data_IF_895854846541
#
_entry.id   IF_895854846541
#
_cell.length_a   1.000
_cell.length_b   1.000
_cell.length_c   1.000
_cell.angle_alpha   90.00
_cell.angle_beta   90.00
_cell.angle_gamma   90.00
#
_symmetry.space_group_name_H-M   'P 1'
#
loop_
_entity.id
_entity.type
_entity.pdbx_description
1 polymer ?
#
# COMPACT_ATOMS: atom_id res chain seq x y z
N UNK A 1 -7.29 21.40 4.31
CA UNK A 1 -5.85 21.65 5.37
C UNK A 1 -5.07 20.53 4.53
N UNK A 2 -5.45 19.19 5.44
CA UNK A 2 -4.78 17.50 4.80
C UNK A 2 -4.09 17.49 3.27
N UNK A 3 -5.40 17.94 2.51
CA UNK A 3 -4.76 18.06 1.13
C UNK A 3 -3.91 19.31 0.82
N UNK A 4 -3.74 20.29 1.11
CA UNK A 4 -3.05 21.51 1.23
C UNK A 4 -1.72 21.09 1.60
N UNK A 5 -1.03 20.33 2.63
CA UNK A 5 -0.24 20.54 3.23
C UNK A 5 0.43 18.90 2.53
N UNK A 6 -0.40 18.24 1.86
CA UNK A 6 0.12 16.74 0.68
C UNK A 6 0.70 17.54 -0.69
N UNK A 7 -0.38 18.10 -0.79
CA UNK A 7 0.15 18.90 -2.61
C UNK A 7 1.48 19.75 -2.59
N UNK A 8 1.34 20.66 -1.06
CA UNK A 8 2.53 21.24 -0.67
C UNK A 8 4.05 20.05 -0.59
N UNK A 9 3.79 18.79 -0.18
CA UNK A 9 5.17 18.67 0.31
C UNK A 9 5.50 17.40 -0.87
N UNK A 10 4.48 17.04 -1.57
CA UNK A 10 4.66 16.56 -3.27
C UNK A 10 5.61 17.15 -3.77
N UNK A 11 5.49 18.32 -4.10
CA UNK A 11 5.87 19.23 -5.48
C UNK A 11 7.22 19.85 -4.26
N UNK A 12 7.37 20.06 -2.76
CA UNK A 12 8.17 20.61 -2.13
C UNK A 12 9.46 19.44 -2.07
N UNK A 13 8.98 18.40 -2.33
CA UNK A 13 10.22 16.78 -1.99
C UNK A 13 10.80 16.81 -3.80
N UNK A 14 9.97 17.41 -4.86
CA UNK A 14 10.75 16.56 -6.06
C UNK A 14 11.60 18.08 -5.99
N UNK A 15 11.52 19.45 -5.66
CA UNK A 15 12.37 20.53 -5.43
C UNK A 15 13.20 20.43 -4.65
N UNK A 16 13.41 18.91 -3.89
CA UNK A 16 15.06 19.15 -3.16
C UNK A 16 14.80 19.15 -1.42
N UNK A 17 13.55 18.91 -0.92
CA UNK A 17 12.66 19.29 0.41
C UNK A 17 13.42 17.79 0.97
N UNK A 18 14.88 17.99 1.43
CA UNK A 18 15.53 16.47 2.44
C UNK A 18 14.32 16.17 3.80
N UNK A 19 14.13 16.67 4.31
CA UNK A 19 13.39 17.17 5.67
C UNK A 19 12.80 17.94 6.47
N UNK A 20 11.51 17.52 6.86
CA UNK A 20 10.12 18.47 7.19
C UNK A 20 9.81 17.48 7.69
N UNK A 21 8.86 18.29 9.60
CA UNK A 21 8.03 18.20 10.88
C UNK A 21 6.67 18.10 10.42
N UNK A 22 5.92 16.46 9.95
CA UNK A 22 4.67 17.22 9.78
C UNK A 22 3.53 15.60 10.78
N UNK A 23 2.71 15.91 10.55
CA UNK A 23 1.81 14.82 10.80
C UNK A 23 1.56 14.15 9.72
N UNK A 24 2.37 12.73 10.26
CA UNK A 24 1.82 11.59 8.73
C UNK A 24 0.38 11.11 8.77
N UNK A 25 0.51 10.91 9.70
CA UNK A 25 -0.89 10.02 10.25
C UNK A 25 -2.37 10.46 9.66
N UNK A 26 -2.37 11.96 9.32
CA UNK A 26 -3.58 13.03 8.73
C UNK A 26 -3.09 13.09 7.23
N UNK A 27 -1.61 12.89 6.30
CA UNK A 27 -1.62 13.21 5.27
C UNK A 27 -2.24 12.11 4.42
N UNK A 28 -3.23 12.60 3.75
CA UNK A 28 -3.79 12.09 2.67
C UNK A 28 -2.56 11.19 1.21
N UNK A 29 -2.87 10.59 0.85
CA UNK A 29 -1.71 9.80 -0.46
C UNK A 29 -2.62 10.95 -1.60
N UNK A 30 -1.62 11.25 -2.19
CA UNK A 30 -1.59 12.76 -3.42
C UNK A 30 -2.74 12.39 -4.36
N UNK A 31 -2.74 11.04 -4.75
CA UNK A 31 -3.41 10.32 -6.30
C UNK A 31 -4.94 10.16 -5.92
N UNK A 32 -5.15 10.37 -4.25
CA UNK A 32 -6.23 10.02 -3.55
C UNK A 32 -7.26 11.52 -3.74
N UNK A 33 -7.22 12.26 -3.54
CA UNK A 33 -6.73 13.76 -3.70
C UNK A 33 -8.35 14.32 -4.60
N UNK A 34 -9.22 14.61 -4.22
CA UNK A 34 -10.04 14.81 -5.46
C UNK A 34 -9.96 15.57 -6.37
N UNK A 35 -9.75 15.35 -7.48
CA UNK A 35 -8.75 16.20 -8.54
C UNK A 35 -9.29 18.07 -8.79
N UNK A 36 -10.70 18.33 -8.50
CA UNK A 36 -11.03 19.69 -8.20
C UNK A 36 -10.34 20.27 -7.02
N UNK A 37 -10.57 19.48 -5.91
CA UNK A 37 -9.31 20.20 -5.03
C UNK A 37 -7.93 19.97 -5.02
N UNK A 38 -7.35 19.47 -5.57
CA UNK A 38 -5.83 19.12 -6.31
C UNK A 38 -5.53 20.23 -6.75
N UNK A 39 -6.40 20.73 -8.12
CA UNK A 39 -6.16 22.13 -8.71
C UNK A 39 -6.42 23.05 -8.00
N UNK A 40 -7.44 23.41 -7.20
CA UNK A 40 -7.66 24.58 -6.61
C UNK A 40 -6.30 24.91 -5.16
N UNK A 41 -6.06 23.80 -4.54
CA UNK A 41 -4.97 23.51 -4.11
C UNK A 41 -3.29 24.30 -4.31
N UNK A 42 -2.92 23.38 -5.99
CA UNK A 42 -1.94 23.48 -6.93
C UNK A 42 -2.14 25.00 -7.29
N UNK A 43 -3.15 25.71 -7.78
CA UNK A 43 -3.32 26.82 -8.33
C UNK A 43 -2.67 28.14 -7.25
N UNK A 44 -3.48 27.71 -5.71
CA UNK A 44 -2.86 28.62 -4.79
C UNK A 44 -1.52 28.38 -4.14
N UNK A 45 -0.95 27.22 -4.91
CA UNK A 45 0.57 26.79 -4.12
C UNK A 45 1.35 28.10 -5.05
N UNK A 46 1.11 28.15 -6.27
CA UNK A 46 1.85 28.38 -7.29
C UNK A 46 1.59 29.64 -7.72
N UNK A 47 0.43 30.64 -7.38
CA UNK A 47 -0.38 31.41 -7.50
C UNK A 47 -0.88 31.89 -9.17
N UNK A 48 -1.10 30.71 -9.40
CA UNK A 48 -1.77 30.73 -10.61
C UNK A 48 -2.76 32.04 -11.05
N UNK A 49 -3.49 31.98 -9.93
CA UNK A 49 -4.74 32.72 -10.38
C UNK A 49 -5.29 33.26 -8.88
N UNK A 50 -5.41 34.67 -9.37
CA UNK A 50 -5.90 35.87 -8.13
C UNK A 50 -6.41 35.52 -7.74
N UNK A 51 -7.29 34.54 -7.58
CA UNK A 51 -8.94 34.32 -7.30
C UNK A 51 -8.82 32.84 -6.49
N UNK A 52 -7.72 32.16 -6.44
CA UNK A 52 -7.33 31.07 -6.10
C UNK A 52 -8.02 30.88 -4.57
N UNK A 53 -7.70 31.80 -3.47
CA UNK A 53 -8.60 32.08 -2.25
C UNK A 53 -9.51 31.94 -1.72
N UNK A 54 -10.77 32.43 -2.93
CA UNK A 54 -12.13 32.67 -3.00
C UNK A 54 -12.25 31.55 -3.82
N UNK A 55 -11.94 30.94 -4.74
CA UNK A 55 -12.61 29.81 -5.40
C UNK A 55 -12.33 28.64 -3.64
N UNK A 56 -11.55 28.55 -3.44
CA UNK A 56 -10.99 27.67 -2.24
C UNK A 56 -12.32 27.75 -0.85
N UNK A 57 -12.04 29.21 -1.18
CA UNK A 57 -13.11 29.28 -0.20
C UNK A 57 -14.76 28.95 -0.80
N UNK A 58 -14.89 29.46 -1.06
CA UNK A 58 -16.19 28.96 -1.95
C UNK A 58 -16.32 27.41 -2.04
N UNK A 59 -15.33 26.53 -2.30
CA UNK A 59 -14.97 25.49 -2.52
C UNK A 59 -15.19 24.48 -0.56
N UNK A 60 -14.65 25.09 -0.31
CA UNK A 60 -15.24 24.88 1.44
C UNK A 60 -16.34 25.30 1.63
N UNK A 61 -16.65 25.92 1.40
CA UNK A 61 -18.50 26.64 1.90
C UNK A 61 -19.61 25.81 1.52
N UNK A 62 -19.41 25.18 0.30
CA UNK A 62 -19.86 24.02 -0.08
C UNK A 62 -20.11 22.68 -0.20
N UNK A 63 -18.52 22.42 0.64
CA UNK A 63 -18.28 20.83 1.19
C UNK A 63 -17.81 20.41 2.46
N UNK A 64 -17.71 22.13 3.21
CA UNK A 64 -17.06 22.34 4.60
C UNK A 64 -18.55 22.16 5.55
N UNK A 65 -20.08 22.41 5.66
CA UNK A 65 -20.78 22.57 6.22
C UNK A 65 -21.39 20.60 6.74
N UNK A 66 -20.94 19.91 5.88
CA UNK A 66 -21.17 18.44 6.28
C UNK A 66 -19.83 17.56 6.54
N UNK A 67 -19.58 17.42 8.18
CA UNK A 67 -18.89 16.29 8.73
C UNK A 67 -19.51 15.14 8.73
N UNK A 68 -19.98 14.77 7.23
CA UNK A 68 -20.46 13.43 6.71
C UNK A 68 -19.14 12.98 7.24
N UNK A 69 -18.69 12.27 8.04
CA UNK A 69 -18.11 10.91 7.56
C UNK A 69 -18.65 10.03 6.89
N UNK A 70 -17.79 10.34 5.87
CA UNK A 70 -17.96 9.47 4.26
C UNK A 70 -17.96 8.32 5.24
N UNK A 71 -19.49 7.84 5.42
CA UNK A 71 -19.24 6.41 5.67
C UNK A 71 -18.50 5.82 4.22
N UNK A 72 -17.20 5.38 4.23
CA UNK A 72 -16.61 4.47 3.59
C UNK A 72 -17.08 3.66 2.88
N UNK A 73 -18.71 3.90 2.14
CA UNK A 73 -19.06 2.56 1.32
C UNK A 73 -17.79 1.93 1.07
N UNK A 74 -17.91 0.65 1.97
CA UNK A 74 -16.78 -0.55 1.56
C UNK A 74 -17.01 -1.00 -0.05
N UNK A 75 -17.28 -0.15 -0.87
CA UNK A 75 -17.61 -0.53 -2.44
C UNK A 75 -16.11 -1.36 -3.00
N UNK A 76 -14.66 -0.59 -2.16
CA UNK A 76 -13.57 -1.48 -2.85
C UNK A 76 -13.55 -2.70 -2.33
N UNK A 77 -14.68 -3.49 -1.36
CA UNK A 77 -15.16 -4.87 -1.02
C UNK A 77 -15.80 -5.88 -1.79
N UNK A 78 -16.70 -4.89 -3.13
CA UNK A 78 -17.62 -5.44 -4.32
C UNK A 78 -16.14 -6.06 -5.08
N UNK A 79 -15.05 -5.92 -4.88
CA UNK A 79 -14.15 -6.19 -6.34
C UNK A 79 -13.57 -7.42 -5.99
N UNK A 80 -12.71 -8.02 -7.09
CA UNK A 80 -11.96 -9.09 -6.75
C UNK A 80 -11.14 -9.46 -5.62
N UNK A 81 -10.89 -10.31 -4.97
CA UNK A 81 -9.80 -10.65 -4.14
C UNK A 81 -8.68 -10.02 -3.82
N UNK A 82 -8.02 -10.29 -5.38
CA UNK A 82 -6.71 -9.56 -5.97
C UNK A 82 -6.66 -8.10 -5.52
N UNK A 83 -7.68 -7.05 -6.31
CA UNK A 83 -8.18 -5.97 -5.79
C UNK A 83 -8.55 -5.20 -4.37
N UNK A 84 -8.97 -6.55 -3.61
CA UNK A 84 -9.42 -6.24 -2.01
C UNK A 84 -7.66 -6.10 -1.43
N UNK A 85 -7.21 -7.23 -1.90
CA UNK A 85 -5.91 -7.11 -1.31
C UNK A 85 -4.86 -5.96 -1.11
N UNK A 86 -4.94 -5.51 -2.60
CA UNK A 86 -3.64 -4.47 -2.89
C UNK A 86 -4.85 -3.26 -2.26
N UNK A 87 -5.82 -3.15 -2.17
CA UNK A 87 -6.24 -1.90 -1.67
C UNK A 87 -6.01 -1.99 -0.09
N UNK A 88 -6.19 -3.05 0.60
CA UNK A 88 -5.80 -2.86 2.00
C UNK A 88 -4.80 -2.89 2.35
N UNK A 89 -3.41 -2.93 1.02
CA UNK A 89 -1.82 -3.13 1.42
C UNK A 89 -1.84 -1.17 0.99
N UNK A 90 -2.15 -0.92 0.50
CA UNK A 90 -2.33 0.17 -0.02
C UNK A 90 -2.63 1.32 0.67
N UNK A 91 -3.89 1.15 1.65
CA UNK A 91 -4.22 1.99 2.58
C UNK A 91 -3.79 1.53 4.16
N UNK A 92 -3.59 0.39 4.07
CA UNK A 92 -2.57 -0.11 5.55
C UNK A 92 -4.33 -0.71 6.14
N UNK A 93 -5.29 -1.32 5.64
CA UNK A 93 -6.37 -1.61 6.75
C UNK A 93 -6.12 -3.13 6.93
N UNK A 94 -6.15 -3.23 8.49
CA UNK A 94 -5.33 -4.59 9.17
C UNK A 94 -6.52 -5.80 8.96
N UNK A 95 -8.08 -4.54 9.23
CA UNK A 95 -9.28 -5.42 9.51
C UNK A 95 -9.82 -6.52 8.92
N UNK A 96 -9.62 -6.80 7.47
CA UNK A 96 -9.99 -7.43 6.61
C UNK A 96 -8.82 -8.21 5.79
N UNK A 97 -7.58 -8.31 6.04
CA UNK A 97 -6.66 -9.03 5.18
C UNK A 97 -6.62 -10.31 6.09
N UNK A 98 -6.66 -11.03 6.85
CA UNK A 98 -6.34 -12.56 7.01
C UNK A 98 -8.23 -13.15 6.73
N UNK A 99 -9.12 -12.01 6.38
CA UNK A 99 -10.34 -12.93 5.67
C UNK A 99 -9.94 -12.95 4.53
N UNK A 100 -8.99 -11.94 3.74
CA UNK A 100 -8.63 -11.86 1.71
C UNK A 100 -7.92 -13.03 1.73
N UNK A 101 -6.90 -13.12 2.23
CA UNK A 101 -5.76 -14.30 2.97
C UNK A 101 -6.49 -15.57 2.53
N UNK A 102 -7.33 -15.69 3.42
CA UNK A 102 -8.02 -17.09 3.64
C UNK A 102 -8.89 -17.11 2.41
N UNK A 103 -9.67 -16.00 2.08
CA UNK A 103 -10.64 -16.57 0.70
C UNK A 103 -9.65 -16.73 -0.58
N UNK A 104 -8.52 -15.91 -0.65
CA UNK A 104 -7.10 -16.57 -1.39
C UNK A 104 -6.55 -17.56 -1.64
N UNK A 105 -6.20 -18.28 -0.41
CA UNK A 105 -5.51 -19.82 -0.04
C UNK A 105 -7.02 -20.51 -0.09
N UNK A 106 -7.96 -20.64 -0.23
CA UNK A 106 -9.16 -21.57 -0.10
C UNK A 106 -9.48 -22.06 -1.79
N UNK A 107 -8.79 -20.42 -2.67
CA UNK A 107 -9.08 -20.71 -3.88
C UNK A 107 -7.42 -21.19 -5.07
N UNK A 108 -8.04 -22.98 -4.77
CA UNK A 108 -6.78 -23.25 -4.72
C UNK A 108 -6.08 -23.53 -6.48
N UNK A 109 -7.92 -23.17 -7.56
CA UNK A 109 -6.85 -23.39 -8.76
C UNK A 109 -6.88 -22.04 -9.10
N UNK A 110 -6.60 -20.72 -8.88
CA UNK A 110 -5.88 -19.82 -8.99
C UNK A 110 -4.56 -19.84 -8.11
N UNK A 111 -4.36 -20.42 -6.78
CA UNK A 111 -3.18 -20.63 -5.96
C UNK A 111 -2.94 -21.95 -5.08
N UNK A 112 -2.68 -22.56 -6.40
CA UNK A 112 -1.76 -23.87 -5.73
C UNK A 112 -1.37 -24.07 -4.40
N UNK A 113 -0.54 -23.33 -4.15
CA UNK A 113 0.05 -22.98 -3.21
C UNK A 113 0.26 -21.64 -2.52
N UNK A 114 0.04 -21.34 -0.88
CA UNK A 114 -0.49 -20.22 -0.18
C UNK A 114 1.08 -19.42 -0.82
N UNK A 115 2.38 -20.32 -0.91
CA UNK A 115 3.27 -18.94 -1.27
C UNK A 115 3.27 -18.14 -2.98
N UNK A 116 2.26 -18.65 -3.46
CA UNK A 116 1.81 -18.05 -4.63
C UNK A 116 0.87 -16.56 -4.54
N UNK A 117 0.19 -16.73 -3.25
CA UNK A 117 -0.93 -15.69 -2.52
C UNK A 117 0.42 -14.54 -2.21
N UNK A 118 1.53 -14.52 -1.59
CA UNK A 118 2.50 -13.54 -1.25
C UNK A 118 3.65 -13.23 -2.81
N UNK A 119 3.58 -14.25 -3.39
CA UNK A 119 4.47 -13.66 -4.89
C UNK A 119 3.19 -13.36 -5.59
N UNK A 120 1.74 -12.99 -5.77
CA UNK A 120 1.35 -12.33 -6.99
C UNK A 120 0.20 -11.43 -6.27
N UNK A 121 -0.48 -11.72 -5.57
CA UNK A 121 -1.45 -10.44 -5.32
C UNK A 121 -0.97 -9.19 -3.74
N UNK A 122 -0.29 -10.08 -2.97
CA UNK A 122 1.07 -9.45 -2.08
C UNK A 122 1.70 -8.61 -2.45
N UNK A 123 2.74 -9.11 -3.47
CA UNK A 123 3.68 -8.72 -3.92
C UNK A 123 3.43 -7.45 -5.39
N UNK A 124 2.04 -7.62 -6.19
CA UNK A 124 1.41 -6.33 -6.89
C UNK A 124 0.86 -5.24 -6.18
N UNK A 125 0.69 -5.81 -4.68
CA UNK A 125 0.16 -4.50 -3.68
C UNK A 125 1.71 -3.62 -3.07
N UNK A 126 2.35 -4.43 -2.98
CA UNK A 126 3.59 -3.84 -2.62
C UNK A 126 4.95 -3.03 -3.83
N UNK A 127 4.36 -3.81 -5.10
CA UNK A 127 5.24 -2.93 -5.50
C UNK A 127 3.99 -1.43 -5.82
N UNK A 128 3.00 -1.22 -6.51
CA UNK A 128 2.55 -0.08 -5.90
C UNK A 128 2.44 0.76 -4.88
N UNK A 129 2.80 0.25 -3.73
CA UNK A 129 3.15 1.04 -2.36
C UNK A 129 4.73 1.73 -2.91
N UNK A 130 5.71 0.81 -3.75
CA UNK A 130 6.87 1.00 -4.01
C UNK A 130 7.37 1.86 -4.59
N UNK A 131 6.20 1.89 -5.82
CA UNK A 131 6.24 2.94 -6.89
C UNK A 131 5.66 4.14 -6.52
N UNK A 132 4.62 4.14 -5.82
CA UNK A 132 4.03 5.56 -4.82
C UNK A 132 4.84 6.47 -4.10
N UNK A 133 5.71 5.70 -3.32
CA UNK A 133 6.42 5.85 -2.44
C UNK A 133 8.06 6.73 -3.58
N UNK A 134 8.38 5.76 -4.83
CA UNK A 134 9.38 6.09 -5.28
C UNK A 134 9.24 7.47 -6.15
N UNK A 135 7.63 7.69 -6.50
CA UNK A 135 7.20 9.03 -6.81
C UNK A 135 6.71 10.16 -6.03
N UNK A 136 7.31 9.95 -4.36
CA UNK A 136 7.23 11.03 -3.49
C UNK A 136 5.30 10.93 -3.18
N UNK A 137 4.44 10.15 -3.70
CA UNK A 137 3.02 10.17 -3.53
C UNK A 137 2.28 9.63 -1.94
N UNK A 138 3.45 8.64 -1.76
CA UNK A 138 3.29 8.05 -0.35
C UNK A 138 4.26 8.78 0.63
N UNK A 139 3.92 8.63 1.68
CA UNK A 139 5.24 8.79 2.69
C UNK A 139 5.67 7.59 3.77
N UNK A 140 6.76 8.23 3.97
CA UNK A 140 7.35 6.49 4.84
C UNK A 140 6.25 5.78 6.21
N UNK A 141 5.82 6.63 6.93
CA UNK A 141 4.65 6.43 7.74
C UNK A 141 3.48 5.31 7.43
N UNK A 142 2.87 5.77 6.20
CA UNK A 142 2.12 5.09 5.38
C UNK A 142 2.88 3.93 5.02
N UNK A 143 4.07 4.11 4.67
CA UNK A 143 4.49 2.13 4.10
C UNK A 143 4.84 1.21 5.00
N UNK A 144 5.06 1.75 6.58
CA UNK A 144 5.16 1.23 7.42
C UNK A 144 4.06 0.65 8.27
N UNK A 145 2.66 1.46 7.36
CA UNK A 145 1.52 0.45 7.85
C UNK A 145 1.17 -0.27 6.66
N UNK A 146 1.69 -0.14 5.50
CA UNK A 146 1.22 -1.42 4.55
C UNK A 146 2.29 -2.38 5.07
N UNK A 147 3.46 -2.32 5.22
CA UNK A 147 4.52 -3.27 5.79
C UNK A 147 3.68 -4.06 7.30
N UNK A 148 3.25 -3.49 7.52
CA UNK A 148 2.32 -4.30 8.91
C UNK A 148 1.35 -4.87 8.27
N UNK A 149 0.63 -4.76 7.53
CA UNK A 149 -0.65 -5.31 6.90
C UNK A 149 -0.03 -6.49 6.49
N UNK A 150 1.11 -6.51 5.55
CA UNK A 150 1.66 -7.65 4.55
C UNK A 150 2.63 -8.53 6.01
N UNK A 151 2.65 -8.08 6.69
CA UNK A 151 3.59 -9.11 7.56
C UNK A 151 2.02 -9.70 8.12
N UNK A 152 1.31 -9.03 8.35
CA UNK A 152 -0.21 -9.97 9.39
C UNK A 152 -0.45 -11.14 7.79
N UNK A 153 -0.70 -11.08 6.70
CA UNK A 153 -1.19 -11.73 5.82
C UNK A 153 -0.33 -12.96 5.72
N UNK A 154 1.30 -12.51 5.55
CA UNK A 154 2.03 -13.55 5.57
C UNK A 154 1.93 -14.19 6.69
N UNK A 155 1.79 -13.53 8.08
CA UNK A 155 1.70 -14.68 9.44
C UNK A 155 0.66 -15.69 9.42
N UNK A 156 0.05 -14.68 8.24
CA UNK A 156 -1.71 -16.22 8.48
C UNK A 156 -1.07 -17.49 7.52
N UNK A 157 0.12 -17.13 6.13
CA UNK A 157 0.17 -18.21 5.46
C UNK A 157 1.41 -18.93 5.92
N UNK A 158 2.40 -18.93 6.73
CA UNK A 158 3.01 -19.72 7.18
C UNK A 158 3.08 -20.86 8.40
N UNK A 159 1.43 -21.08 8.94
CA UNK A 159 1.38 -22.24 9.30
C UNK A 159 0.97 -23.14 8.36
N UNK A 160 0.70 -23.31 7.09
CA UNK A 160 -0.38 -23.18 6.17
C UNK A 160 1.27 -23.73 4.95
N UNK A 161 2.42 -23.15 4.95
CA UNK A 161 3.50 -23.67 4.04
C UNK A 161 4.15 -24.84 4.82
N UNK A 162 4.16 -24.43 6.37
CA UNK A 162 4.76 -25.03 6.88
C UNK A 162 4.13 -26.62 6.92
N UNK A 163 3.06 -26.72 6.88
CA UNK A 163 2.27 -27.66 6.77
C UNK A 163 2.20 -28.70 5.42
N UNK A 164 2.29 -28.02 4.31
CA UNK A 164 2.59 -27.94 3.16
C UNK A 164 3.82 -28.84 2.60
N UNK A 165 5.12 -28.52 3.08
CA UNK A 165 6.37 -28.68 3.80
C UNK A 165 6.07 -30.03 3.95
N UNK A 166 5.49 -30.16 5.23
CA UNK A 166 5.64 -31.20 5.99
C UNK A 166 4.81 -32.55 5.11
N UNK A 167 3.81 -32.02 4.78
CA UNK A 167 3.21 -33.14 3.56
C UNK A 167 3.91 -33.61 2.68
N UNK A 168 4.76 -32.86 1.74
CA UNK A 168 5.98 -32.73 0.99
C UNK A 168 6.73 -34.04 1.33
N UNK A 169 7.51 -33.45 2.53
CA UNK A 169 8.17 -34.43 3.21
C UNK A 169 7.68 -35.75 3.58
N UNK A 170 6.50 -35.82 3.78
CA UNK A 170 6.32 -36.99 4.16
C UNK A 170 5.82 -37.95 2.58
N UNK A 171 5.25 -37.38 1.57
CA UNK A 171 5.71 -38.12 0.26
C UNK A 171 6.57 -38.35 -0.50
N UNK A 172 7.40 -37.62 -0.44
CA UNK A 172 8.53 -37.63 -1.71
C UNK A 172 9.60 -38.49 0.04
N UNK A 173 9.34 -39.66 -0.01
CA UNK A 173 10.14 -40.71 0.52
C UNK A 173 11.31 -40.16 0.27
N UNK A 174 12.71 -39.64 1.09
CA UNK A 174 14.08 -39.83 0.74
C UNK A 174 14.43 -38.46 -0.08
N UNK A 175 14.81 -37.40 -0.54
CA UNK A 175 15.84 -36.87 -1.45
C UNK A 175 16.35 -35.77 -0.24
N UNK A 176 17.56 -35.32 -0.82
CA UNK A 176 18.57 -34.47 0.74
C UNK A 176 18.19 -33.05 0.98
N UNK A 177 18.36 -32.58 1.68
CA UNK A 177 18.40 -30.92 2.06
C UNK A 177 19.37 -30.33 1.10
N UNK A 178 18.46 -29.77 -0.01
CA UNK A 178 19.14 -28.68 -0.65
C UNK A 178 17.40 -27.30 -0.20
N UNK A 179 18.16 -26.89 0.50
CA UNK A 179 16.87 -25.31 0.78
C UNK A 179 17.04 -24.43 -0.31
N UNK A 180 16.22 -24.35 -1.29
CA UNK A 180 16.07 -23.75 -2.19
C UNK A 180 16.43 -22.13 -2.39
N UNK A 181 16.12 -21.65 -0.80
CA UNK A 181 16.47 -20.02 -0.56
C UNK A 181 17.89 -19.99 -0.06
N UNK A 182 19.23 -21.24 0.57
CA UNK A 182 20.29 -20.71 0.42
C UNK A 182 21.18 -20.56 -0.50
N UNK A 183 21.36 -18.98 -1.01
CA UNK A 183 22.58 -18.64 -1.78
C UNK A 183 23.61 -18.36 -1.47
N UNK A 184 24.32 -19.33 -2.39
CA UNK A 184 25.54 -19.41 -3.10
C UNK A 184 26.61 -18.12 -2.67
N UNK A 185 27.21 -17.54 -1.97
CA UNK A 185 28.57 -16.67 -1.42
C UNK A 185 29.59 -17.11 -2.55
N UNK A 186 30.02 -16.30 -3.18
CA UNK A 186 31.16 -16.61 -4.15
C UNK A 186 32.53 -15.18 -3.73
N UNK A 187 33.37 -15.80 -2.94
CA UNK A 187 34.05 -14.79 -2.81
C UNK A 187 35.90 -15.10 -3.13
N UNK A 188 35.79 -14.05 -4.20
CA UNK A 188 37.16 -14.13 -4.90
C UNK A 188 37.73 -13.11 -4.22
N UNK A 189 38.94 -13.15 -3.76
CA UNK A 189 40.14 -11.74 -3.10
C UNK A 189 41.35 -11.84 -4.33
N UNK A 190 41.60 -10.78 -5.07
CA UNK A 190 42.46 -10.02 -5.68
C UNK A 190 43.94 -10.03 -5.46
N UNK A 191 45.18 -10.81 -5.26
CA UNK A 191 45.94 -10.75 -4.97
C UNK A 191 46.79 -9.43 -5.41
#
# INVERSE_FOLDING_TARGET
>A
REAMHGVFLYHAIKFGMDMGIVNAGNLPVYDDIHKELLQLCEDLIWNKDPEATEKLLRYAQTHGKGGKKVVQTDEWRNGPIEERLEYALVKGIEKHIIEDTEEARLNQEKYPRPLNIIEGPLMNGMKVVGDLFGAGKMFLPQVIKSARVMKKAVGHLIPFMEKEREENKMHAGTEEEEDPYQGTIVLATVK
#
